data_IF_393063292683
#
_entry.id   IF_393063292683
#
_cell.length_a   1.000
_cell.length_b   1.000
_cell.length_c   1.000
_cell.angle_alpha   90.00
_cell.angle_beta   90.00
_cell.angle_gamma   90.00
#
_symmetry.space_group_name_H-M   'P 1'
#
loop_
_entity.id
_entity.type
_entity.pdbx_description
1 polymer ?
#
# COMPACT_ATOMS: atom_id res chain seq x y z
N UNK A 1 -32.85 -22.21 49.90
CA UNK A 1 -32.18 -22.37 48.53
C UNK A 1 -31.92 -20.97 47.33
N UNK A 2 -33.29 -20.77 46.86
CA UNK A 2 -33.67 -20.09 45.58
C UNK A 2 -32.84 -19.10 46.04
N UNK A 3 -32.63 -17.91 46.70
CA UNK A 3 -32.02 -16.76 46.46
C UNK A 3 -30.53 -16.52 46.12
N UNK A 4 -29.90 -17.56 46.37
CA UNK A 4 -28.06 -17.98 45.64
C UNK A 4 -28.03 -18.19 44.48
N UNK A 5 -28.90 -18.89 44.18
CA UNK A 5 -28.52 -19.09 42.77
C UNK A 5 -29.55 -18.13 41.80
N UNK A 6 -30.58 -17.50 41.92
CA UNK A 6 -31.05 -16.55 41.08
C UNK A 6 -29.51 -14.82 41.50
N UNK A 7 -29.04 -14.67 42.58
CA UNK A 7 -28.00 -13.93 42.71
C UNK A 7 -27.02 -14.64 41.61
N UNK A 8 -26.18 -15.67 41.63
CA UNK A 8 -25.01 -15.98 40.93
C UNK A 8 -25.74 -15.88 39.41
N UNK A 9 -26.84 -16.41 38.97
CA UNK A 9 -27.46 -16.18 37.39
C UNK A 9 -27.14 -14.52 37.07
N UNK A 10 -27.71 -13.69 37.89
CA UNK A 10 -27.45 -12.10 37.56
C UNK A 10 -26.32 -11.94 37.75
N UNK A 11 -25.40 -12.34 37.86
CA UNK A 11 -23.86 -11.74 38.10
C UNK A 11 -23.44 -12.31 36.72
N UNK A 12 -23.92 -13.38 36.50
CA UNK A 12 -22.92 -14.13 35.65
C UNK A 12 -23.82 -13.90 34.01
N UNK A 13 -24.65 -12.95 34.09
CA UNK A 13 -25.63 -12.61 32.74
C UNK A 13 -24.67 -11.36 32.79
N UNK A 14 -24.65 -10.22 33.82
CA UNK A 14 -23.92 -8.83 33.80
C UNK A 14 -22.74 -8.50 33.25
N UNK A 15 -21.76 -10.05 33.76
CA UNK A 15 -20.35 -9.76 33.66
C UNK A 15 -20.05 -10.46 31.71
N UNK A 16 -21.13 -11.10 31.00
CA UNK A 16 -21.40 -11.97 29.70
C UNK A 16 -21.74 -10.68 28.85
N UNK A 17 -22.21 -9.28 29.25
CA UNK A 17 -22.62 -8.14 28.83
C UNK A 17 -21.95 -7.24 29.25
N UNK A 18 -21.04 -7.20 29.72
CA UNK A 18 -20.01 -6.19 30.09
C UNK A 18 -18.38 -6.86 29.28
N UNK A 19 -18.62 -8.30 29.29
CA UNK A 19 -17.10 -9.12 28.14
C UNK A 19 -17.10 -8.27 26.85
N UNK A 20 -18.53 -7.94 26.44
CA UNK A 20 -18.96 -8.06 24.98
C UNK A 20 -18.36 -6.36 24.68
N UNK A 21 -18.10 -5.75 24.92
CA UNK A 21 -18.05 -4.21 24.36
C UNK A 21 -16.47 -3.71 24.73
N UNK A 22 -15.36 -4.27 24.57
CA UNK A 22 -14.61 -4.16 24.52
C UNK A 22 -13.56 -4.37 23.16
N UNK A 23 -14.44 -4.37 21.97
CA UNK A 23 -14.17 -4.27 20.63
C UNK A 23 -12.95 -3.01 20.51
N UNK A 24 -12.14 -2.60 21.30
CA UNK A 24 -11.43 -1.75 20.22
C UNK A 24 -10.83 -1.97 18.86
N UNK A 25 -12.01 -0.76 18.19
CA UNK A 25 -11.65 -0.66 16.96
C UNK A 25 -10.10 -0.03 16.56
N UNK A 26 -9.15 -1.17 16.86
CA UNK A 26 -7.56 -1.17 16.35
C UNK A 26 -7.62 -0.43 15.12
N UNK A 27 -7.39 0.82 14.77
CA UNK A 27 -7.42 1.77 13.15
C UNK A 27 -6.18 0.52 12.74
N UNK A 28 -6.83 -0.30 11.98
CA UNK A 28 -5.75 -0.80 11.29
C UNK A 28 -4.47 0.08 10.40
N UNK A 29 -3.13 0.09 10.66
CA UNK A 29 -2.45 1.18 10.41
C UNK A 29 -2.10 1.15 8.93
N UNK A 30 -2.15 2.10 8.23
CA UNK A 30 -1.87 1.98 6.61
C UNK A 30 -1.02 0.83 6.19
N UNK A 31 -1.43 0.06 5.06
CA UNK A 31 -0.08 -1.03 4.82
C UNK A 31 0.75 -0.69 4.44
N UNK A 32 1.85 0.27 4.36
CA UNK A 32 2.71 1.13 4.45
C UNK A 32 3.25 1.21 5.49
N UNK A 33 3.66 1.04 7.07
CA UNK A 33 3.89 0.98 8.07
C UNK A 33 4.75 -0.11 7.90
N UNK A 34 5.66 -0.14 6.88
CA UNK A 34 6.98 -1.01 7.04
C UNK A 34 8.08 -0.33 8.09
N UNK A 35 8.97 -1.25 7.80
CA UNK A 35 10.30 -1.03 9.25
C UNK A 35 11.21 0.15 8.77
N UNK A 36 11.88 0.64 9.66
CA UNK A 36 12.81 2.09 9.36
C UNK A 36 13.04 2.09 7.87
N UNK A 37 13.00 3.37 7.09
CA UNK A 37 13.78 2.87 5.66
C UNK A 37 15.25 2.92 5.62
N UNK A 38 15.68 1.87 4.94
CA UNK A 38 17.11 2.20 4.52
C UNK A 38 17.54 3.62 4.50
N UNK A 39 18.98 3.84 4.72
CA UNK A 39 19.35 4.95 4.82
C UNK A 39 19.29 5.48 3.41
N UNK A 40 19.00 7.26 3.29
CA UNK A 40 18.56 8.03 1.81
C UNK A 40 19.70 7.05 0.85
N UNK A 41 19.86 7.08 -0.51
CA UNK A 41 20.64 6.97 -1.60
C UNK A 41 21.07 8.41 -1.54
N UNK A 42 20.39 9.38 -2.12
CA UNK A 42 20.66 10.49 -1.81
C UNK A 42 19.81 11.48 -1.19
N UNK A 43 20.61 13.08 -0.73
CA UNK A 43 19.98 13.79 0.22
C UNK A 43 18.70 13.95 -0.33
N UNK A 44 17.52 14.31 0.77
CA UNK A 44 16.30 14.49 0.35
C UNK A 44 15.06 14.04 -0.60
N UNK A 45 15.86 12.38 -1.00
CA UNK A 45 15.12 11.74 -1.89
C UNK A 45 13.75 10.95 -1.10
N UNK A 46 13.92 10.64 0.14
CA UNK A 46 12.54 10.64 0.81
C UNK A 46 11.72 11.11 0.75
N UNK A 47 12.25 12.43 1.83
CA UNK A 47 11.00 13.71 1.45
C UNK A 47 9.73 13.93 0.07
N UNK A 48 11.00 13.73 -1.04
CA UNK A 48 10.61 13.66 -2.63
C UNK A 48 9.93 12.46 -3.16
N UNK A 49 10.35 11.58 -2.73
CA UNK A 49 9.06 10.27 -2.97
C UNK A 49 7.77 10.34 -1.95
N UNK A 50 8.02 10.69 -0.96
CA UNK A 50 7.01 10.65 -0.36
C UNK A 50 5.84 11.88 -0.59
N UNK A 51 6.49 13.62 -1.67
CA UNK A 51 5.30 14.05 -2.23
C UNK A 51 4.97 13.97 -3.26
N UNK A 52 5.69 12.61 -4.32
CA UNK A 52 5.49 11.90 -5.61
C UNK A 52 3.71 10.65 -5.45
N UNK A 53 4.66 10.31 -4.13
CA UNK A 53 3.51 9.40 -3.85
C UNK A 53 1.94 9.78 -3.57
N UNK A 54 1.80 10.87 -3.13
CA UNK A 54 0.53 11.68 -2.89
C UNK A 54 -0.72 11.29 -3.47
N UNK A 55 -0.34 11.32 -4.94
CA UNK A 55 -1.40 11.18 -6.15
C UNK A 55 -1.70 9.87 -6.17
N UNK A 56 -1.03 8.47 -5.37
CA UNK A 56 -1.39 7.24 -6.15
C UNK A 56 -2.16 6.97 -4.62
N UNK A 57 -3.21 5.80 -4.78
CA UNK A 57 -3.81 5.44 -4.09
C UNK A 57 -3.09 4.20 -3.48
N UNK A 58 -3.25 3.06 -2.79
CA UNK A 58 -2.97 1.93 -1.86
C UNK A 58 -3.17 1.02 -3.18
N UNK A 59 -4.31 0.89 -3.18
CA UNK A 59 -4.43 0.01 -4.79
C UNK A 59 -3.71 0.31 -5.81
N UNK A 60 -3.84 1.36 -6.24
CA UNK A 60 -2.94 1.71 -7.43
C UNK A 60 -1.47 1.30 -6.95
N UNK A 61 -0.93 1.66 -5.93
CA UNK A 61 0.46 1.33 -5.56
C UNK A 61 0.59 0.28 -5.57
N UNK A 62 0.02 -1.17 -5.58
CA UNK A 62 0.00 -2.45 -5.01
C UNK A 62 0.21 -3.11 -6.55
N UNK A 63 -0.90 -2.35 -7.76
CA UNK A 63 -0.72 -2.78 -9.52
C UNK A 63 0.46 -2.95 -10.04
N UNK A 64 0.87 -0.86 -9.65
CA UNK A 64 2.38 -1.06 -9.84
C UNK A 64 3.51 -1.50 -9.72
N UNK A 65 3.51 -2.06 -8.18
CA UNK A 65 4.43 -2.75 -7.45
C UNK A 65 4.10 -4.27 -8.31
N UNK A 66 2.96 -5.03 -8.61
CA UNK A 66 2.48 -6.09 -9.20
C UNK A 66 3.26 -6.19 -10.38
N UNK A 67 3.19 -5.02 -11.30
CA UNK A 67 3.44 -4.95 -12.83
C UNK A 67 5.19 -4.71 -12.88
N UNK A 68 5.71 -4.35 -11.73
CA UNK A 68 7.13 -3.90 -11.93
C UNK A 68 8.06 -5.71 -11.37
N UNK A 69 7.88 -6.04 -10.09
CA UNK A 69 8.53 -6.88 -9.22
C UNK A 69 7.64 -8.43 -9.66
N UNK A 70 6.52 -8.35 -10.31
CA UNK A 70 6.17 -10.15 -10.20
C UNK A 70 5.42 -9.86 -12.03
N UNK A 71 4.63 -10.46 -12.21
CA UNK A 71 3.82 -10.32 -13.35
C UNK A 71 3.12 -9.26 -14.09
N UNK A 72 3.64 -9.04 -15.23
CA UNK A 72 3.16 -8.17 -16.05
C UNK A 72 1.90 -7.73 -16.61
N UNK A 73 0.91 -7.56 -15.01
CA UNK A 73 -0.64 -7.98 -15.05
C UNK A 73 -1.03 -6.56 -15.97
N UNK A 74 -1.73 -6.32 -15.99
CA UNK A 74 -2.70 -4.92 -17.23
C UNK A 74 -2.57 -3.93 -15.49
N UNK A 75 -2.29 -2.63 -15.85
CA UNK A 75 -2.86 -1.26 -15.09
C UNK A 75 -4.14 -0.84 -15.72
N UNK A 76 -4.85 -0.64 -14.28
CA UNK A 76 -6.29 -0.24 -14.66
C UNK A 76 -6.21 1.28 -15.11
N UNK A 77 -7.06 1.44 -15.90
CA UNK A 77 -7.50 2.69 -16.30
C UNK A 77 -7.63 3.78 -14.60
N UNK A 78 -8.05 3.53 -14.18
CA UNK A 78 -7.95 4.60 -12.77
C UNK A 78 -6.44 4.83 -12.34
N UNK A 79 -5.95 3.80 -12.01
CA UNK A 79 -4.30 4.04 -11.84
C UNK A 79 -3.46 4.53 -12.71
N UNK A 80 -3.41 4.59 -14.17
CA UNK A 80 -3.23 4.83 -14.57
C UNK A 80 -3.17 6.61 -15.20
N UNK A 81 -4.92 6.96 -14.85
CA UNK A 81 -4.83 8.38 -14.47
C UNK A 81 -3.97 9.01 -13.10
N UNK A 82 -3.59 8.37 -12.05
CA UNK A 82 -3.33 8.39 -11.12
C UNK A 82 -1.48 8.75 -10.87
N UNK A 83 -0.98 7.45 -11.92
CA UNK A 83 0.32 7.41 -11.90
C UNK A 83 0.70 8.53 -13.15
N UNK A 84 -0.24 8.69 -14.07
CA UNK A 84 0.35 10.20 -14.66
C UNK A 84 0.14 11.16 -14.51
N UNK A 85 -0.88 11.32 -13.66
CA UNK A 85 -1.11 12.61 -12.74
C UNK A 85 0.44 12.82 -11.33
N UNK A 86 0.41 11.72 -11.33
CA UNK A 86 1.95 11.57 -10.45
C UNK A 86 3.71 12.30 -10.86
N UNK A 87 3.21 12.03 -12.79
CA UNK A 87 3.93 12.72 -13.61
C UNK A 87 5.34 12.09 -13.65
N UNK A 88 6.36 11.80 -14.73
CA UNK A 88 7.18 11.09 -15.03
C UNK A 88 8.71 11.37 -14.05
N UNK A 89 8.97 12.62 -13.77
CA UNK A 89 10.07 12.58 -12.94
C UNK A 89 9.92 11.82 -11.51
N UNK A 90 8.25 12.00 -10.62
CA UNK A 90 8.18 10.92 -9.99
C UNK A 90 8.19 9.80 -10.28
N UNK A 91 7.77 9.04 -10.75
CA UNK A 91 7.98 7.69 -11.61
C UNK A 91 9.41 7.27 -11.90
N UNK A 92 10.19 7.84 -12.88
CA UNK A 92 11.92 7.48 -12.80
C UNK A 92 12.42 7.77 -11.51
N UNK A 93 12.12 8.60 -10.61
CA UNK A 93 13.00 8.45 -9.20
C UNK A 93 12.33 7.63 -8.22
N UNK A 94 10.85 7.02 -7.78
CA UNK A 94 10.42 6.31 -7.41
C UNK A 94 11.07 4.97 -7.59
N UNK A 95 11.29 4.13 -9.46
CA UNK A 95 12.39 3.03 -9.85
C UNK A 95 13.54 3.28 -9.17
N UNK A 96 14.10 4.81 -9.47
CA UNK A 96 15.41 4.53 -8.68
C UNK A 96 15.52 4.33 -7.38
N UNK A 97 15.00 4.65 -6.75
CA UNK A 97 15.26 4.50 -4.92
C UNK A 97 14.94 3.50 -5.23
N UNK A 98 13.69 2.41 -5.33
CA UNK A 98 13.76 1.27 -5.28
C UNK A 98 14.57 -0.01 -5.66
N UNK A 99 15.56 0.71 -6.95
CA UNK A 99 16.32 0.05 -7.20
C UNK A 99 17.67 -0.16 -6.58
N UNK A 100 17.82 0.83 -5.42
CA UNK A 100 19.23 1.02 -4.61
C UNK A 100 18.63 0.46 -3.20
N UNK A 101 17.79 -0.02 -3.25
CA UNK A 101 17.84 -0.86 -2.03
C UNK A 101 18.08 -2.08 -1.69
N UNK A 102 18.85 -2.94 -1.02
CA UNK A 102 20.06 -3.65 -0.89
C UNK A 102 19.01 -5.07 -1.62
N UNK A 103 17.95 -5.91 -1.50
CA UNK A 103 17.24 -6.85 -1.70
C UNK A 103 16.85 -6.54 -3.60
N UNK A 104 16.76 -5.04 -3.72
CA UNK A 104 16.15 -5.64 -5.43
C UNK A 104 17.44 -5.04 -5.95
N UNK A 105 19.04 -4.68 -5.85
CA UNK A 105 19.63 -4.14 -6.30
C UNK A 105 20.26 -5.70 -7.33
N UNK A 106 20.04 -6.72 -7.46
CA UNK A 106 19.89 -7.27 -8.62
C UNK A 106 19.03 -7.24 -9.57
N UNK A 107 17.74 -6.53 -9.33
CA UNK A 107 17.33 -6.23 -10.61
C UNK A 107 16.84 -4.89 -10.90
N UNK A 108 17.88 -4.31 -10.62
CA UNK A 108 17.79 -2.45 -10.72
C UNK A 108 17.82 -2.51 -12.12
N UNK A 109 18.30 -3.04 -13.79
CA UNK A 109 18.02 -2.69 -14.64
C UNK A 109 16.29 -3.05 -14.68
N UNK A 110 15.60 -3.91 -14.44
CA UNK A 110 14.27 -4.48 -15.01
C UNK A 110 13.21 -3.70 -14.21
N UNK A 111 13.91 -2.96 -12.66
CA UNK A 111 12.89 -2.41 -11.97
C UNK A 111 12.68 -0.77 -12.74
N UNK A 112 13.53 -0.56 -12.86
CA UNK A 112 13.67 0.56 -14.18
C UNK A 112 12.84 0.45 -15.03
N UNK A 113 13.35 -0.30 -16.06
CA UNK A 113 12.32 -0.39 -17.00
C UNK A 113 11.30 -0.80 -16.84
N UNK A 114 10.67 -1.71 -16.57
CA UNK A 114 9.41 -2.15 -16.08
C UNK A 114 8.79 -0.80 -15.38
N UNK A 115 8.88 -0.02 -14.81
CA UNK A 115 8.34 1.23 -14.01
C UNK A 115 8.39 1.91 -15.18
N UNK A 116 9.34 2.70 -16.48
CA UNK A 116 9.15 3.35 -17.59
C UNK A 116 7.73 3.09 -18.07
N UNK A 117 8.03 1.45 -18.63
CA UNK A 117 6.74 0.49 -19.59
C UNK A 117 5.96 0.99 -18.83
N UNK A 118 5.38 0.84 -17.83
CA UNK A 118 4.37 1.28 -16.86
C UNK A 118 3.44 2.49 -17.33
N UNK A 119 4.64 3.51 -16.72
CA UNK A 119 3.90 4.59 -17.29
C UNK A 119 3.99 5.20 -18.67
N UNK A 120 4.51 4.61 -19.41
CA UNK A 120 4.71 4.69 -21.18
C UNK A 120 2.71 4.02 -21.53
N UNK A 121 2.41 3.00 -21.24
CA UNK A 121 1.11 2.06 -20.96
C UNK A 121 0.27 3.59 -20.90
N UNK A 122 0.51 3.79 -20.19
CA UNK A 122 -0.69 4.85 -19.31
C UNK A 122 -0.75 6.49 -19.76
N UNK A 123 0.58 6.62 -20.39
CA UNK A 123 0.76 7.91 -21.17
C UNK A 123 0.12 7.54 -22.31
N UNK A 124 -0.28 6.02 -23.30
CA UNK A 124 -0.62 5.97 -24.42
C UNK A 124 -2.13 5.66 -24.26
N UNK A 125 -2.23 6.16 -22.43
CA UNK A 125 -4.09 5.77 -22.61
C UNK A 125 -4.46 4.12 -23.11
N UNK A 126 -3.42 3.13 -22.67
CA UNK A 126 -3.61 1.90 -23.21
C UNK A 126 -3.83 1.17 -21.70
N UNK A 127 -4.13 1.91 -20.40
CA UNK A 127 -4.61 1.19 -19.34
C UNK A 127 -6.34 0.13 -19.55
N UNK A 128 -5.80 -0.75 -19.12
CA UNK A 128 -7.24 -1.56 -19.15
C UNK A 128 -8.42 -1.35 -18.14
N UNK A 129 -9.50 -1.47 -18.07
CA UNK A 129 -10.99 -1.35 -17.37
C UNK A 129 -10.73 -2.53 -16.22
N UNK A 130 -11.19 -1.83 -15.41
CA UNK A 130 -10.99 -2.55 -14.33
C UNK A 130 -12.06 -4.10 -14.32
N UNK A 131 -11.58 -4.76 -13.51
CA UNK A 131 -12.26 -6.71 -14.13
C UNK A 131 -13.11 -6.31 -12.67
N UNK A 132 -14.55 -6.56 -13.20
CA UNK A 132 -15.28 -6.69 -12.38
C UNK A 132 -15.40 -7.89 -11.20
#
# INVERSE_FOLDING_TARGET
MAKKDSLLSAIVTLLIICGAIAIEAKSIPPPWVGKHLPPEPVRGLWKFLRQCGRTLTNECGQIVYEYVFHVRNDITKDCCNKLVKMGEKCNRAAAYGLSRVPIYRPWRGNIYERSVEAYNICLRGKGKPLKP
#
